data_IF_078013156139
#
_entry.id   IF_078013156139
#
_cell.length_a   1.000
_cell.length_b   1.000
_cell.length_c   1.000
_cell.angle_alpha   90.00
_cell.angle_beta   90.00
_cell.angle_gamma   90.00
#
_symmetry.space_group_name_H-M   'P 1'
#
loop_
_entity.id
_entity.type
_entity.pdbx_description
1 polymer ?
#
# COMPACT_ATOMS: atom_id res chain seq x y z
N UNK A 1 -4.63 -12.19 -11.00
CA UNK A 1 -5.18 -11.16 -10.67
C UNK A 1 -6.59 -11.59 -10.79
N UNK A 2 -7.31 -10.98 -9.75
CA UNK A 2 -8.91 -11.76 -9.72
C UNK A 2 -9.05 -9.97 -9.46
N UNK A 3 -10.50 -9.57 -10.55
CA UNK A 3 -11.00 -7.87 -9.62
C UNK A 3 -12.43 -8.67 -9.06
N UNK A 4 -12.66 -7.64 -8.44
CA UNK A 4 -13.73 -7.60 -7.42
C UNK A 4 -14.32 -6.19 -7.21
N UNK A 5 -15.72 -6.02 -7.18
CA UNK A 5 -16.86 -4.57 -7.10
C UNK A 5 -17.14 -4.67 -5.49
N UNK A 6 -16.72 -3.32 -4.62
CA UNK A 6 -17.27 -3.26 -3.33
C UNK A 6 -17.71 -1.83 -3.56
N UNK A 7 -19.00 -1.71 -2.62
CA UNK A 7 -19.72 -0.71 -2.71
C UNK A 7 -18.64 0.75 -1.64
N UNK A 8 -19.13 1.76 -1.64
CA UNK A 8 -17.62 2.61 -1.24
C UNK A 8 -18.32 2.64 0.76
N UNK A 9 -19.68 2.08 0.69
CA UNK A 9 -19.79 2.16 2.22
C UNK A 9 -19.07 0.81 3.24
N UNK A 10 -18.93 0.05 2.29
CA UNK A 10 -17.86 -0.85 2.80
C UNK A 10 -16.46 -0.45 3.36
N UNK A 11 -15.69 0.40 2.67
CA UNK A 11 -14.62 0.74 2.43
C UNK A 11 -14.11 0.80 4.01
N UNK A 12 -14.63 1.79 5.23
CA UNK A 12 -13.80 2.04 6.51
C UNK A 12 -14.06 0.84 7.59
N UNK A 13 -14.99 0.22 7.36
CA UNK A 13 -15.00 -1.22 7.89
C UNK A 13 -14.11 -2.27 7.76
N UNK A 14 -13.95 -2.76 6.08
CA UNK A 14 -12.99 -3.30 5.31
C UNK A 14 -11.58 -3.32 5.99
N UNK A 15 -11.45 -1.84 5.81
CA UNK A 15 -9.98 -1.31 5.64
C UNK A 15 -9.61 -1.36 7.21
N UNK A 16 -10.37 -1.84 8.36
CA UNK A 16 -10.76 -1.88 9.97
C UNK A 16 -10.19 -2.87 10.71
N UNK A 17 -11.22 -4.22 9.47
CA UNK A 17 -10.35 -5.65 9.50
C UNK A 17 -9.45 -6.04 9.43
N UNK A 18 -8.59 -5.33 8.63
CA UNK A 18 -7.12 -5.25 8.11
C UNK A 18 -6.28 -5.41 9.33
N UNK A 19 -6.61 -5.26 10.35
CA UNK A 19 -5.57 -4.79 11.83
C UNK A 19 -5.08 -6.35 11.97
N UNK A 20 -5.90 -7.57 11.79
CA UNK A 20 -5.85 -9.12 11.84
C UNK A 20 -4.78 -9.06 11.15
N UNK A 21 -4.22 -8.74 10.15
CA UNK A 21 -3.27 -9.03 9.44
C UNK A 21 -1.52 -8.38 9.71
N UNK A 22 -1.86 -7.55 10.11
CA UNK A 22 -0.31 -6.44 10.87
C UNK A 22 -1.23 -5.22 11.66
N UNK A 23 -0.07 -4.32 12.35
CA UNK A 23 -0.54 -3.33 12.20
C UNK A 23 -0.84 -2.11 11.17
N UNK A 24 -1.52 -1.42 11.70
CA UNK A 24 -1.91 -0.61 10.36
C UNK A 24 -1.18 0.94 10.23
N UNK A 25 -0.87 1.07 8.87
CA UNK A 25 0.16 2.25 8.62
C UNK A 25 -0.54 2.86 7.61
N UNK A 26 -0.56 4.18 7.69
CA UNK A 26 -1.35 5.10 6.63
C UNK A 26 -1.11 6.74 6.12
N UNK A 27 -0.88 7.20 5.30
CA UNK A 27 -1.02 8.86 5.21
C UNK A 27 -1.93 9.38 6.39
N UNK A 28 -0.97 9.71 6.84
CA UNK A 28 -1.80 10.44 8.22
C UNK A 28 -0.89 11.94 8.56
N UNK A 29 -1.92 12.71 8.80
CA UNK A 29 -1.04 13.88 9.24
C UNK A 29 -0.33 13.91 10.67
N UNK A 30 0.91 14.09 10.58
CA UNK A 30 2.10 14.36 12.34
C UNK A 30 2.32 15.39 11.99
N UNK A 31 2.35 16.17 13.10
CA UNK A 31 2.82 17.78 13.65
C UNK A 31 2.71 18.67 12.09
N UNK A 32 0.97 18.35 11.23
CA UNK A 32 1.79 19.43 9.83
C UNK A 32 1.63 19.28 9.04
N UNK A 33 2.68 17.70 8.95
CA UNK A 33 3.03 17.12 7.46
C UNK A 33 2.28 16.14 7.02
N UNK A 34 1.71 15.76 5.84
CA UNK A 34 1.54 14.18 5.59
C UNK A 34 2.38 13.25 5.54
N UNK A 35 2.87 12.14 5.92
CA UNK A 35 3.71 10.80 6.23
C UNK A 35 2.56 9.89 6.15
N UNK A 36 3.52 8.76 5.68
CA UNK A 36 3.49 7.60 6.36
C UNK A 36 3.54 6.94 7.55
N UNK A 37 2.23 6.40 8.39
CA UNK A 37 2.68 6.40 10.44
C UNK A 37 1.64 5.41 10.72
N UNK A 38 2.01 5.55 11.58
CA UNK A 38 1.11 3.97 12.52
C UNK A 38 -0.41 4.61 12.48
N UNK A 39 -1.55 3.82 11.98
CA UNK A 39 -3.07 4.61 12.14
C UNK A 39 -3.05 4.22 13.52
N UNK A 40 -3.67 5.05 14.19
CA UNK A 40 -4.42 5.18 15.44
C UNK A 40 -6.03 4.65 15.31
N UNK A 41 -6.52 5.77 14.38
CA UNK A 41 -7.93 5.20 14.20
C UNK A 41 -7.70 5.72 12.53
N UNK A 42 -8.97 5.11 11.52
CA UNK A 42 -8.92 5.55 10.13
C UNK A 42 -9.58 6.93 9.60
N UNK A 43 -10.19 7.66 10.04
CA UNK A 43 -10.40 9.06 9.99
C UNK A 43 -9.71 9.90 9.91
N UNK A 44 -8.30 9.02 10.44
CA UNK A 44 -6.81 10.09 10.24
C UNK A 44 -6.07 10.05 8.67
N UNK A 45 -6.73 8.79 8.39
CA UNK A 45 -5.98 8.28 7.25
C UNK A 45 -6.23 8.93 5.99
N UNK A 46 -5.72 9.27 4.99
CA UNK A 46 -5.75 10.47 3.94
C UNK A 46 -6.02 9.20 2.56
N UNK A 47 -6.88 8.72 2.29
CA UNK A 47 -7.01 7.91 0.86
C UNK A 47 -6.73 8.82 -0.35
N UNK A 48 -7.32 10.37 -0.22
CA UNK A 48 -7.88 10.65 -1.28
C UNK A 48 -6.68 11.39 -1.84
N UNK A 49 -6.55 12.45 -2.73
CA UNK A 49 -5.80 12.89 -3.48
C UNK A 49 -4.78 13.61 -3.17
N UNK A 50 -4.25 13.68 -1.80
CA UNK A 50 -2.77 14.63 -0.98
C UNK A 50 -2.06 13.52 -1.14
N UNK A 51 -0.91 14.19 -1.38
CA UNK A 51 0.28 13.42 -1.71
C UNK A 51 1.15 13.82 -0.34
N UNK A 52 1.63 12.80 0.72
CA UNK A 52 2.20 12.60 1.39
C UNK A 52 3.89 13.39 0.83
N UNK A 53 4.07 14.26 1.94
CA UNK A 53 5.64 15.24 1.98
C UNK A 53 6.88 13.48 2.11
N UNK A 54 6.74 13.39 2.94
CA UNK A 54 7.47 11.95 3.07
C UNK A 54 6.81 11.08 2.91
N UNK A 55 7.64 10.27 1.44
CA UNK A 55 7.09 8.74 0.79
C UNK A 55 7.37 7.89 2.14
N UNK A 56 6.67 6.78 1.09
CA UNK A 56 6.43 5.64 1.47
C UNK A 56 7.71 4.53 1.62
N UNK A 57 9.11 5.09 1.21
CA UNK A 57 10.01 4.49 1.57
C UNK A 57 11.01 4.66 2.91
N UNK A 58 10.10 5.78 3.44
CA UNK A 58 10.89 5.69 5.49
C UNK A 58 10.38 4.59 5.91
N UNK A 59 9.52 3.58 5.65
CA UNK A 59 9.13 2.44 6.43
C UNK A 59 9.78 1.33 6.18
N UNK A 60 10.42 1.31 5.04
CA UNK A 60 11.33 0.43 4.30
C UNK A 60 12.76 0.68 4.24
N UNK A 61 12.81 1.54 4.39
CA UNK A 61 14.28 2.32 4.92
C UNK A 61 14.62 3.77 5.64
N UNK A 62 14.27 3.27 7.37
CA UNK A 62 14.42 4.34 7.66
C UNK A 62 15.38 5.04 8.38
N UNK A 63 15.48 6.55 8.54
CA UNK A 63 16.58 7.42 8.70
C UNK A 63 17.47 6.89 9.72
N UNK A 64 17.23 5.31 10.61
CA UNK A 64 17.99 5.57 11.93
C UNK A 64 17.13 3.86 11.98
N UNK A 65 17.99 3.11 12.43
CA UNK A 65 17.60 1.57 13.06
C UNK A 65 18.91 0.84 13.83
N UNK A 66 18.57 0.14 14.81
CA UNK A 66 19.70 -0.49 15.40
C UNK A 66 19.76 -1.70 14.39
N UNK A 67 20.90 -2.09 13.49
CA UNK A 67 21.50 -3.42 13.03
C UNK A 67 22.05 -4.67 13.66
N UNK A 68 23.02 -3.95 14.41
CA UNK A 68 23.58 -4.87 15.31
C UNK A 68 23.67 -4.35 16.81
N UNK A 69 23.28 -5.35 17.92
CA UNK A 69 23.46 -5.01 19.08
C UNK A 69 25.23 -6.26 18.91
N UNK A 70 25.91 -5.72 20.46
CA UNK A 70 27.19 -5.97 20.87
C UNK A 70 27.30 -6.46 22.66
N UNK A 71 27.59 -7.88 22.53
CA UNK A 71 28.13 -8.08 23.96
C UNK A 71 29.75 -9.21 23.91
N UNK A 72 29.84 -9.60 25.14
CA UNK A 72 30.55 -10.11 25.18
C UNK A 72 31.36 -11.45 24.74
N UNK A 73 30.15 -12.16 24.12
CA UNK A 73 29.97 -13.20 22.76
C UNK A 73 30.32 -12.13 21.22
N UNK A 74 30.33 -11.26 21.13
CA UNK A 74 30.60 -10.67 19.55
C UNK A 74 29.12 -9.37 19.51
N UNK A 75 28.76 -9.34 18.15
CA UNK A 75 28.19 -8.68 17.63
C UNK A 75 26.80 -9.66 17.06
N UNK A 76 25.31 -9.46 16.98
CA UNK A 76 24.82 -10.12 17.08
C UNK A 76 23.56 -9.22 16.36
N UNK A 77 22.67 -9.58 15.24
CA UNK A 77 21.66 -8.91 14.76
C UNK A 77 20.64 -8.45 15.37
N UNK A 78 19.74 -7.18 15.03
CA UNK A 78 18.60 -6.34 15.30
C UNK A 78 17.51 -6.47 14.64
N UNK A 79 16.88 -7.58 14.78
CA UNK A 79 14.97 -8.02 13.45
C UNK A 79 13.94 -7.49 14.57
N UNK A 80 13.95 -6.14 15.62
CA UNK A 80 13.18 -6.14 16.53
C UNK A 80 11.97 -5.07 15.56
N UNK A 81 12.89 -4.82 14.32
CA UNK A 81 11.90 -3.48 13.50
C UNK A 81 11.16 -3.94 12.64
N UNK A 82 11.43 -5.82 12.15
CA UNK A 82 10.65 -6.57 11.08
C UNK A 82 9.32 -7.08 12.18
N UNK A 83 8.35 -6.04 11.99
CA UNK A 83 6.81 -6.89 12.39
C UNK A 83 5.80 -6.61 11.13
N UNK A 84 4.74 -7.10 11.43
CA UNK A 84 3.78 -7.48 10.71
C UNK A 84 2.90 -5.91 10.42
N UNK A 85 2.98 -5.88 9.00
CA UNK A 85 2.29 -4.55 8.92
C UNK A 85 1.24 -4.28 7.64
N UNK A 86 0.42 -3.75 7.57
CA UNK A 86 -0.10 -3.69 6.55
C UNK A 86 -0.51 -1.92 6.43
N UNK A 87 0.08 -1.23 5.25
CA UNK A 87 0.12 -0.03 4.69
C UNK A 87 -0.97 0.02 3.89
N UNK A 88 -1.95 1.24 4.02
CA UNK A 88 -2.95 1.90 3.77
C UNK A 88 -2.85 3.01 2.11
N UNK A 89 -4.06 3.44 1.94
CA UNK A 89 -3.21 4.37 0.91
C UNK A 89 -2.34 4.65 0.21
N UNK A 90 -2.02 3.42 -0.73
CA UNK A 90 -0.23 3.88 -1.21
C UNK A 90 -0.94 3.84 -2.82
N UNK A 91 -0.34 4.86 -3.26
CA UNK A 91 -0.29 5.49 -4.51
C UNK A 91 0.53 4.46 -5.50
N UNK A 92 0.21 4.63 -6.93
CA UNK A 92 0.95 3.56 -8.22
C UNK A 92 2.66 4.14 -7.86
N UNK A 93 2.96 5.19 -7.86
CA UNK A 93 3.92 5.88 -8.03
C UNK A 93 4.79 5.39 -6.65
N UNK A 94 4.07 5.31 -5.72
CA UNK A 94 4.56 4.88 -4.77
C UNK A 94 5.25 3.21 -4.77
N UNK A 95 4.20 2.54 -5.22
CA UNK A 95 4.60 1.08 -5.41
C UNK A 95 5.71 1.20 -6.91
N UNK A 96 5.88 2.09 -7.55
CA UNK A 96 6.46 1.73 -8.31
C UNK A 96 8.53 1.89 -7.71
N UNK A 97 8.19 3.02 -7.05
CA UNK A 97 8.91 3.38 -6.14
C UNK A 97 9.67 2.43 -5.53
N UNK A 98 9.05 1.40 -4.36
CA UNK A 98 9.09 0.27 -3.79
C UNK A 98 9.86 -0.66 -5.07
N UNK A 99 9.27 -1.09 -6.30
CA UNK A 99 9.72 -1.90 -6.71
C UNK A 99 11.20 -1.06 -7.46
N UNK A 100 11.92 -0.15 -7.46
CA UNK A 100 12.76 0.39 -7.71
C UNK A 100 13.87 0.31 -6.32
N UNK A 101 13.22 0.04 -5.05
CA UNK A 101 14.00 -0.16 -3.93
C UNK A 101 14.39 -1.84 -3.88
N UNK A 102 13.13 -2.60 -4.32
CA UNK A 102 13.57 -4.19 -4.74
C UNK A 102 14.48 -4.28 -5.88
N UNK A 103 14.87 -3.73 -6.80
CA UNK A 103 15.46 -3.61 -7.87
C UNK A 103 17.15 -3.64 -7.01
N UNK A 104 17.39 -2.79 -5.86
CA UNK A 104 18.80 -2.67 -5.15
C UNK A 104 18.89 -3.29 -4.11
N UNK A 105 18.21 -3.36 -3.15
CA UNK A 105 18.35 -4.39 -1.60
C UNK A 105 17.63 -5.75 -2.11
N UNK A 106 17.12 -6.44 -2.79
CA UNK A 106 17.14 -7.84 -3.40
C UNK A 106 17.79 -8.37 -3.94
N UNK A 107 18.70 -7.69 -5.04
CA UNK A 107 19.62 -8.06 -5.26
C UNK A 107 21.18 -8.63 -4.49
N UNK A 108 21.71 -9.61 -4.88
CA UNK A 108 22.66 -10.24 -4.21
C UNK A 108 23.90 -9.00 -3.85
N UNK A 109 24.60 -8.90 -2.76
CA UNK A 109 24.28 -9.77 -1.51
C UNK A 109 22.76 -8.99 -1.11
N UNK A 110 22.05 -9.89 -0.45
CA UNK A 110 20.61 -8.87 -0.24
C UNK A 110 20.62 -8.43 1.29
N UNK A 111 20.05 -7.57 1.40
CA UNK A 111 19.54 -6.54 2.75
C UNK A 111 18.39 -6.98 3.28
N UNK A 112 19.27 -7.71 4.43
CA UNK A 112 18.30 -8.97 5.26
C UNK A 112 17.18 -8.12 6.42
N UNK A 113 17.45 -6.79 6.04
CA UNK A 113 16.61 -5.49 7.11
C UNK A 113 15.70 -4.98 5.69
N UNK A 114 15.78 -4.53 4.86
CA UNK A 114 14.96 -3.96 4.13
C UNK A 114 13.98 -5.43 3.28
N UNK A 115 14.65 -6.92 3.22
CA UNK A 115 13.67 -7.77 2.88
C UNK A 115 12.91 -8.38 3.66
N UNK A 116 13.02 -8.20 5.17
CA UNK A 116 12.77 -8.31 6.60
C UNK A 116 11.39 -7.53 6.40
N UNK A 117 11.63 -6.57 6.13
CA UNK A 117 10.27 -5.30 6.15
C UNK A 117 9.39 -5.24 5.04
N UNK A 118 9.89 -5.98 3.98
CA UNK A 118 9.11 -5.74 2.53
C UNK A 118 8.40 -7.01 2.58
N UNK A 119 8.63 -8.35 3.40
CA UNK A 119 8.13 -9.76 3.35
C UNK A 119 6.76 -9.43 4.32
N UNK A 120 7.27 -8.78 5.34
CA UNK A 120 6.48 -8.29 6.39
C UNK A 120 5.53 -7.02 6.14
N UNK A 121 5.32 -6.79 5.09
CA UNK A 121 4.39 -5.56 4.81
C UNK A 121 3.70 -6.34 3.82
N UNK A 122 2.03 -5.71 4.01
CA UNK A 122 1.04 -5.90 3.17
C UNK A 122 1.14 -3.98 2.39
N UNK A 123 1.02 -4.13 1.08
CA UNK A 123 0.53 -2.91 0.28
C UNK A 123 -0.89 -2.77 0.04
N UNK A 124 -2.25 -1.96 0.81
CA UNK A 124 -3.10 -1.87 -0.58
C UNK A 124 -3.23 -0.47 -0.99
N UNK A 125 -3.14 -0.51 -1.88
CA UNK A 125 -2.93 0.66 -2.80
C UNK A 125 -4.06 1.68 -3.32
N UNK A 126 -4.29 2.20 -3.33
CA UNK A 126 -5.15 3.45 -3.86
C UNK A 126 -5.23 4.23 -5.31
N UNK A 127 -5.71 4.14 -6.13
CA UNK A 127 -5.93 4.94 -7.56
C UNK A 127 -5.92 6.45 -7.12
N UNK A 128 -5.55 7.36 -7.81
CA UNK A 128 -5.06 8.72 -7.78
C UNK A 128 -5.69 9.37 -9.18
N UNK A 129 -6.00 10.97 -9.02
CA UNK A 129 -6.07 11.71 -10.01
C UNK A 129 -4.39 12.43 -10.08
N UNK A 130 -4.23 12.89 -11.22
CA UNK A 130 -2.83 13.60 -11.27
C UNK A 130 -3.09 15.33 -11.24
N UNK A 131 -2.68 15.93 -10.29
CA UNK A 131 -2.81 17.10 -10.14
C UNK A 131 -1.71 18.03 -11.03
N UNK A 132 -2.01 19.16 -11.48
CA UNK A 132 -0.50 20.32 -12.23
C UNK A 132 0.58 19.65 -12.40
N UNK A 133 1.32 18.99 -10.93
CA UNK A 133 2.94 19.41 -10.49
C UNK A 133 3.06 17.56 -10.86
N UNK A 134 2.07 17.15 -11.34
CA UNK A 134 2.12 15.40 -10.94
C UNK A 134 2.92 14.81 -12.22
N UNK A 135 3.82 14.31 -12.20
CA UNK A 135 4.70 13.66 -13.54
C UNK A 135 4.47 12.42 -13.49
N UNK A 136 3.90 11.63 -13.13
CA UNK A 136 3.51 9.88 -12.86
C UNK A 136 3.20 9.50 -14.22
N UNK A 137 2.17 10.34 -15.37
CA UNK A 137 1.96 10.04 -16.27
C UNK A 137 2.81 10.08 -17.47
N UNK A 138 3.70 10.88 -17.29
CA UNK A 138 5.11 11.41 -17.71
C UNK A 138 6.16 10.16 -18.03
N UNK A 139 6.33 9.46 -17.24
CA UNK A 139 7.08 9.03 -16.24
C UNK A 139 6.31 7.58 -16.36
N UNK A 140 5.17 6.84 -16.89
CA UNK A 140 4.23 5.73 -16.84
C UNK A 140 4.20 4.77 -15.18
N UNK A 141 4.01 5.86 -14.39
CA UNK A 141 3.87 5.04 -13.07
C UNK A 141 2.40 5.58 -12.35
N UNK A 142 1.58 5.94 -13.40
CA UNK A 142 0.27 6.42 -13.04
C UNK A 142 -0.84 5.21 -12.80
N UNK A 143 -0.02 3.56 -13.29
CA UNK A 143 -0.88 2.39 -13.24
C UNK A 143 0.43 1.57 -12.48
N UNK A 144 -0.12 0.79 -11.71
CA UNK A 144 0.23 -0.05 -11.34
C UNK A 144 0.39 -1.24 -11.95
N UNK A 145 0.61 -2.85 -12.28
CA UNK A 145 0.38 -4.18 -12.27
C UNK A 145 0.12 -5.03 -11.25
N UNK A 146 1.94 -4.92 -10.65
CA UNK A 146 2.21 -5.75 -9.37
C UNK A 146 2.44 -4.88 -8.12
N UNK A 147 2.62 -5.70 -7.03
CA UNK A 147 3.50 -4.83 -5.92
C UNK A 147 2.91 -4.51 -4.97
N UNK A 148 1.56 -4.70 -5.17
CA UNK A 148 0.74 -4.73 -4.06
C UNK A 148 -0.20 -6.23 -3.87
N UNK A 149 -0.81 -6.37 -2.52
CA UNK A 149 -1.82 -7.42 -2.35
C UNK A 149 -3.26 -6.81 -2.40
N UNK A 150 -3.47 -5.58 -2.10
CA UNK A 150 -5.08 -4.84 -2.67
C UNK A 150 -4.65 -3.90 -3.66
N UNK A 151 -5.56 -3.79 -4.49
CA UNK A 151 -5.61 -2.42 -5.10
C UNK A 151 -7.10 -1.59 -5.48
N UNK A 152 -7.22 -0.35 -4.88
CA UNK A 152 -8.67 0.08 -5.04
C UNK A 152 -8.36 1.15 -5.72
N UNK A 153 -9.31 1.30 -6.95
CA UNK A 153 -9.68 2.15 -7.79
C UNK A 153 -11.20 2.95 -7.71
N UNK A 154 -11.06 4.22 -7.54
CA UNK A 154 -12.19 4.60 -7.24
C UNK A 154 -13.42 5.58 -8.49
N UNK A 155 -14.51 4.12 -8.44
CA UNK A 155 -15.17 5.12 -9.38
C UNK A 155 -16.15 5.77 -8.93
N UNK A 156 -16.68 6.83 -7.92
CA UNK A 156 -17.47 7.25 -7.25
C UNK A 156 -18.15 6.52 -6.22
N UNK A 157 -19.06 5.83 -6.59
CA UNK A 157 -20.08 4.60 -6.23
C UNK A 157 -19.64 3.68 -5.47
N UNK A 158 -18.43 3.06 -6.50
CA UNK A 158 -17.90 1.31 -5.80
C UNK A 158 -16.84 2.08 -6.07
N UNK A 159 -15.68 1.10 -5.35
CA UNK A 159 -14.22 0.52 -5.96
C UNK A 159 -14.13 -1.14 -6.44
N UNK A 160 -13.85 -0.42 -7.56
CA UNK A 160 -12.61 -1.97 -8.29
C UNK A 160 -11.89 -2.46 -7.68
N UNK A 161 -11.51 -3.96 -7.13
CA UNK A 161 -10.27 -4.04 -6.29
C UNK A 161 -9.23 -5.02 -7.23
N UNK A 162 -8.30 -4.87 -7.00
CA UNK A 162 -7.41 -6.04 -8.06
C UNK A 162 -6.82 -6.94 -7.07
N UNK A 163 -7.11 -8.10 -6.94
CA UNK A 163 -6.23 -9.10 -5.74
C UNK A 163 -4.51 -9.41 -6.58
N UNK A 164 -3.18 -8.76 -5.63
CA UNK A 164 -2.45 -8.57 -6.64
C UNK A 164 -1.60 -9.85 -5.57
N UNK A 165 -2.12 -10.40 -4.62
CA UNK A 165 -1.15 -11.63 -3.85
C UNK A 165 -1.99 -12.75 -3.37
N UNK A 166 -1.17 -13.53 -3.05
CA UNK A 166 -2.08 -14.87 -1.75
C UNK A 166 -2.48 -14.08 -0.54
N UNK A 167 -1.21 -13.45 -0.06
CA UNK A 167 -2.30 -12.45 1.05
C UNK A 167 -3.45 -11.32 1.09
N UNK A 168 -3.40 -10.85 -0.10
CA UNK A 168 -4.66 -10.18 -0.82
C UNK A 168 -5.81 -10.48 -0.61
N UNK A 169 -5.71 -11.70 -0.97
CA UNK A 169 -6.21 -13.06 -1.17
C UNK A 169 -7.54 -13.29 0.24
N UNK A 170 -6.36 -13.84 1.31
CA UNK A 170 -6.81 -13.72 2.59
C UNK A 170 -7.57 -12.61 3.31
N UNK A 171 -7.43 -11.54 2.97
CA UNK A 171 -7.86 -10.34 3.46
C UNK A 171 -9.05 -10.19 2.78
N UNK A 172 -9.50 -10.57 1.37
CA UNK A 172 -10.91 -10.13 1.10
C UNK A 172 -11.99 -11.31 2.18
N UNK A 173 -11.04 -12.83 1.85
CA UNK A 173 -11.97 -13.63 2.29
C UNK A 173 -12.35 -13.88 3.86
N UNK A 174 -11.69 -12.40 4.42
CA UNK A 174 -12.00 -12.08 6.28
C UNK A 174 -13.44 -11.28 6.13
N UNK A 175 -13.84 -11.10 4.72
CA UNK A 175 -15.02 -9.67 4.66
C UNK A 175 -15.55 -9.92 3.24
N UNK A 176 -15.66 -11.63 3.00
CA UNK A 176 -15.94 -11.80 1.37
C UNK A 176 -17.52 -11.08 1.45
N UNK A 177 -18.62 -10.80 1.92
CA UNK A 177 -19.69 -10.48 2.07
C UNK A 177 -19.60 -8.80 1.33
N UNK A 178 -18.65 -8.08 1.95
CA UNK A 178 -18.60 -6.90 1.22
C UNK A 178 -18.11 -7.14 -0.37
N UNK A 179 -17.75 -8.19 -0.72
CA UNK A 179 -17.09 -8.06 -2.39
C UNK A 179 -17.98 -8.65 -3.17
N UNK A 180 -17.98 -7.43 -4.23
CA UNK A 180 -18.80 -8.77 -5.35
C UNK A 180 -18.12 -9.21 -6.47
N UNK A 181 -18.49 -10.46 -6.94
CA UNK A 181 -17.44 -11.17 -8.18
C UNK A 181 -18.50 -10.52 -9.65
N UNK A 182 -19.60 -10.63 -9.68
CA UNK A 182 -20.32 -10.04 -10.82
C UNK A 182 -19.65 -8.75 -11.27
N UNK A 183 -18.58 -8.44 -11.78
CA UNK A 183 -18.27 -7.24 -12.38
C UNK A 183 -18.57 -7.14 -13.58
N UNK A 184 -19.40 -6.38 -14.18
CA UNK A 184 -19.92 -6.39 -15.38
C UNK A 184 -19.18 -5.36 -16.39
N UNK A 185 -19.38 -5.57 -17.70
CA UNK A 185 -18.81 -4.78 -19.01
C UNK A 185 -19.40 -3.64 -18.30
N UNK A 186 -20.13 -2.84 -17.79
CA UNK A 186 -20.03 -1.55 -18.00
C UNK A 186 -19.86 -1.00 -16.47
N UNK A 187 -19.18 -1.65 -15.32
CA UNK A 187 -18.50 -0.95 -14.71
C UNK A 187 -17.05 -1.15 -15.04
N UNK A 188 -16.62 -2.01 -16.01
CA UNK A 188 -15.44 -2.04 -16.70
C UNK A 188 -15.56 -0.93 -17.80
N UNK A 189 -16.38 -0.58 -18.20
CA UNK A 189 -16.62 0.63 -19.24
C UNK A 189 -16.26 2.17 -18.23
N UNK A 190 -16.80 2.10 -17.00
CA UNK A 190 -16.45 2.95 -15.94
C UNK A 190 -15.30 3.31 -15.76
N UNK A 191 -14.30 2.17 -15.30
CA UNK A 191 -12.80 2.18 -15.37
C UNK A 191 -12.44 2.88 -16.63
N UNK A 192 -12.59 2.33 -17.82
CA UNK A 192 -11.99 2.83 -19.09
C UNK A 192 -11.72 4.72 -19.10
N UNK A 193 -13.48 4.36 -18.89
CA UNK A 193 -13.42 6.65 -18.81
C UNK A 193 -12.81 7.35 -17.94
N UNK A 194 -12.77 6.38 -16.92
CA UNK A 194 -11.40 7.04 -15.67
C UNK A 194 -10.54 7.47 -15.69
N UNK A 195 -9.65 6.46 -16.47
CA UNK A 195 -8.66 6.32 -16.98
C UNK A 195 -8.33 6.99 -18.06
N UNK A 196 -9.08 7.60 -19.05
CA UNK A 196 -9.43 8.56 -19.34
C UNK A 196 -8.68 10.32 -19.55
N UNK A 197 -9.57 10.15 -18.52
CA UNK A 197 -9.39 11.44 -17.75
C UNK A 197 -8.23 11.88 -17.07
N UNK A 198 -7.41 11.38 -16.99
CA UNK A 198 -6.40 11.06 -16.19
C UNK A 198 -4.76 11.20 -17.16
#
# INVERSE_FOLDING_TARGET
MRILKMQEKYLEVFLESLDKFGTLYGPVERRGVLTYDKVENLSEVELGGKHPMIPLKKLFHPKKFTMLHFNERGFYPDYSMIKRRVVLGVHPCEIHGLAKLDDIFLKEPVDPYYKGLRDSTAIIGFSCLPTENSICNATGTDIVKDGFDLFFVDLDEFYLVWVGSSLGHDMIYEREEFFEEDVKHEDIQKYVQWREKR
#
